data_IF_301629246501
#
_entry.id   IF_301629246501
#
_cell.length_a   1.000
_cell.length_b   1.000
_cell.length_c   1.000
_cell.angle_alpha   90.00
_cell.angle_beta   90.00
_cell.angle_gamma   90.00
#
_symmetry.space_group_name_H-M   'P 1'
#
loop_
_entity.id
_entity.type
_entity.pdbx_description
1 polymer ?
#
# COMPACT_ATOMS: atom_id res chain seq x y z
N UNK A 1 -19.96 -43.94 14.61
CA UNK A 1 -18.59 -44.20 14.34
C UNK A 1 -18.06 -43.55 13.12
N UNK A 2 -18.46 -42.62 12.22
CA UNK A 2 -17.98 -42.15 11.10
C UNK A 2 -17.20 -40.53 11.43
N UNK A 3 -17.88 -40.34 12.33
CA UNK A 3 -17.44 -38.63 12.21
C UNK A 3 -15.69 -37.95 12.91
N UNK A 4 -15.30 -39.60 13.06
CA UNK A 4 -13.90 -39.11 13.62
C UNK A 4 -12.98 -39.22 12.74
N UNK A 5 -12.88 -40.41 11.37
CA UNK A 5 -12.42 -40.44 10.50
C UNK A 5 -12.24 -39.38 9.75
N UNK A 6 -13.04 -38.14 9.48
CA UNK A 6 -13.25 -37.26 8.99
C UNK A 6 -12.11 -35.97 9.37
N UNK A 7 -11.49 -36.00 10.31
CA UNK A 7 -10.96 -35.00 11.34
C UNK A 7 -9.68 -35.14 11.08
N UNK A 8 -8.84 -36.42 10.48
CA UNK A 8 -7.47 -36.84 10.15
C UNK A 8 -7.37 -36.73 8.70
N UNK A 9 -8.15 -35.98 7.82
CA UNK A 9 -7.50 -36.27 6.38
C UNK A 9 -7.16 -34.40 5.84
N UNK A 10 -5.76 -34.72 5.10
CA UNK A 10 -5.50 -33.17 5.18
C UNK A 10 -5.87 -32.94 3.82
N UNK A 11 -7.27 -31.92 4.20
CA UNK A 11 -7.54 -31.52 2.68
C UNK A 11 -6.86 -30.67 1.88
N UNK A 12 -6.82 -30.89 0.96
CA UNK A 12 -6.38 -29.82 -0.13
C UNK A 12 -7.20 -28.46 -0.33
N UNK A 13 -6.37 -27.76 -0.71
CA UNK A 13 -7.36 -26.24 -1.15
C UNK A 13 -9.02 -26.49 -2.16
N UNK A 14 -7.82 -28.00 -3.10
CA UNK A 14 -8.93 -28.05 -4.56
C UNK A 14 -10.20 -28.53 -3.74
N UNK A 15 -9.90 -29.74 -3.13
CA UNK A 15 -11.17 -30.47 -2.18
C UNK A 15 -12.06 -30.16 -1.21
N UNK A 16 -11.50 -28.25 -0.86
CA UNK A 16 -12.22 -27.61 -0.38
C UNK A 16 -13.29 -26.55 -1.10
N UNK A 17 -12.83 -26.65 -2.83
CA UNK A 17 -13.46 -25.88 -3.44
C UNK A 17 -14.44 -26.73 -4.16
N UNK A 18 -14.01 -27.98 -4.44
CA UNK A 18 -14.92 -29.28 -4.37
C UNK A 18 -16.13 -29.11 -3.95
N UNK A 19 -15.68 -29.18 -2.43
CA UNK A 19 -16.81 -29.22 -1.17
C UNK A 19 -18.28 -28.46 -1.53
N UNK A 20 -17.60 -26.93 -1.13
CA UNK A 20 -18.30 -26.05 -1.31
C UNK A 20 -19.28 -25.59 -2.89
N UNK A 21 -18.74 -26.54 -3.71
CA UNK A 21 -19.61 -26.10 -4.87
C UNK A 21 -20.51 -27.10 -5.01
N UNK A 22 -20.85 -28.49 -3.97
CA UNK A 22 -21.02 -29.73 -3.79
C UNK A 22 -22.69 -29.22 -2.84
N UNK A 23 -22.10 -28.42 -1.99
CA UNK A 23 -23.39 -27.45 -0.68
C UNK A 23 -23.83 -26.50 -1.15
N UNK A 24 -23.51 -26.08 -2.38
CA UNK A 24 -24.20 -24.61 -2.67
C UNK A 24 -25.92 -25.26 -3.87
N UNK A 25 -25.60 -26.73 -4.24
CA UNK A 25 -26.96 -27.03 -5.22
C UNK A 25 -27.83 -27.96 -4.35
N UNK A 26 -28.03 -28.22 -2.88
CA UNK A 26 -28.44 -29.06 -1.89
C UNK A 26 -29.28 -28.23 -0.65
N UNK A 27 -29.57 -26.93 -0.49
CA UNK A 27 -30.62 -26.25 0.41
C UNK A 27 -31.87 -25.24 -0.46
N UNK A 28 -32.31 -26.17 -0.54
CA UNK A 28 -33.69 -25.98 -0.77
C UNK A 28 -34.83 -26.89 0.57
N UNK A 29 -34.73 -26.51 1.48
CA UNK A 29 -35.47 -27.17 2.65
C UNK A 29 -35.65 -26.43 3.80
N UNK A 30 -36.36 -25.82 4.45
CA UNK A 30 -36.78 -25.44 5.82
C UNK A 30 -36.60 -26.20 7.02
N UNK A 31 -35.27 -26.35 7.94
CA UNK A 31 -35.20 -26.25 9.41
C UNK A 31 -33.67 -26.04 9.73
N UNK A 32 -34.39 -25.02 10.79
CA UNK A 32 -33.02 -24.11 11.65
C UNK A 32 -31.77 -25.41 12.37
N UNK A 33 -30.99 -25.30 11.40
CA UNK A 33 -29.36 -26.01 11.94
C UNK A 33 -29.19 -25.30 13.26
N UNK A 34 -29.38 -25.25 14.18
CA UNK A 34 -28.97 -24.98 15.46
C UNK A 34 -27.27 -25.56 15.94
N UNK A 35 -26.62 -25.01 14.56
CA UNK A 35 -24.73 -25.02 14.60
C UNK A 35 -24.36 -24.88 16.35
N UNK A 36 -23.95 -25.72 17.07
CA UNK A 36 -23.27 -25.16 17.74
C UNK A 36 -22.01 -24.75 17.86
N UNK A 37 -22.59 -22.81 18.47
CA UNK A 37 -21.24 -22.24 18.38
C UNK A 37 -20.19 -22.69 19.16
N UNK A 38 -19.29 -23.07 18.39
CA UNK A 38 -17.73 -23.50 18.89
C UNK A 38 -18.08 -22.45 20.19
N UNK A 39 -18.08 -23.47 21.42
CA UNK A 39 -17.93 -22.73 22.64
C UNK A 39 -16.24 -21.75 22.80
N UNK A 40 -16.69 -20.43 23.10
CA UNK A 40 -15.73 -19.65 23.05
C UNK A 40 -14.60 -20.24 23.77
N UNK A 41 -13.65 -20.62 23.39
CA UNK A 41 -12.46 -20.49 24.02
C UNK A 41 -12.42 -18.99 25.49
N UNK A 42 -12.45 -19.74 26.24
CA UNK A 42 -12.24 -19.01 27.26
C UNK A 42 -10.64 -18.68 26.90
N UNK A 43 -10.33 -17.21 27.08
CA UNK A 43 -9.22 -17.50 27.35
C UNK A 43 -8.88 -17.09 28.93
N UNK A 44 -7.91 -18.12 29.19
CA UNK A 44 -7.36 -18.01 30.68
C UNK A 44 -7.54 -17.05 30.95
N UNK A 45 -8.20 -16.32 32.16
CA UNK A 45 -7.89 -15.05 32.63
C UNK A 45 -6.38 -15.40 33.40
N UNK A 46 -5.29 -15.39 32.49
CA UNK A 46 -3.67 -15.39 33.60
C UNK A 46 -4.08 -14.14 34.07
N UNK A 47 -3.54 -13.98 35.45
CA UNK A 47 -3.64 -13.01 36.33
C UNK A 47 -2.86 -11.87 35.89
N UNK A 48 -3.56 -10.52 35.38
CA UNK A 48 -2.66 -9.53 34.51
C UNK A 48 -2.00 -9.07 35.94
N UNK A 49 -0.36 -8.98 35.56
CA UNK A 49 0.45 -8.55 36.73
C UNK A 49 0.08 -7.32 37.06
N UNK A 50 -0.31 -6.79 38.32
CA UNK A 50 -0.56 -5.58 39.01
C UNK A 50 0.37 -5.12 39.11
N UNK A 51 1.67 -4.20 38.84
CA UNK A 51 2.39 -3.28 39.06
C UNK A 51 1.97 -2.22 40.73
N UNK A 52 3.12 -2.20 41.32
CA UNK A 52 2.99 -1.27 42.30
C UNK A 52 2.26 -0.32 42.37
N UNK A 53 1.67 -0.10 41.24
CA UNK A 53 0.61 1.30 41.49
C UNK A 53 -0.59 1.21 41.01
N UNK A 54 -1.21 0.09 40.90
CA UNK A 54 -2.55 -0.34 40.73
C UNK A 54 -2.74 -0.56 39.28
N UNK A 55 -1.81 -0.60 38.64
CA UNK A 55 -1.61 -0.01 37.27
C UNK A 55 -1.90 -1.38 35.81
N UNK A 56 -2.12 -1.42 35.34
CA UNK A 56 -2.73 -2.76 34.71
C UNK A 56 -2.02 -2.96 33.05
N UNK A 57 -1.13 -3.62 32.45
CA UNK A 57 -0.63 -3.72 31.24
C UNK A 57 -1.95 -4.45 30.44
N UNK A 58 -2.06 -4.02 29.14
CA UNK A 58 -2.90 -4.39 28.43
C UNK A 58 -2.08 -4.21 27.18
N UNK A 59 -2.32 -5.32 26.29
CA UNK A 59 -1.59 -5.38 24.55
C UNK A 59 -2.55 -5.22 23.52
N UNK A 60 -2.12 -4.19 22.32
CA UNK A 60 -3.17 -3.51 21.79
C UNK A 60 -2.36 -3.83 20.18
N UNK A 61 -2.78 -3.50 19.19
CA UNK A 61 -1.77 -2.80 17.78
C UNK A 61 -2.03 -1.57 17.74
N UNK A 62 -1.52 -0.35 16.79
CA UNK A 62 -2.14 0.52 16.45
C UNK A 62 -2.95 0.28 15.32
N UNK A 63 -3.84 1.34 15.33
CA UNK A 63 -5.00 1.09 14.31
C UNK A 63 -4.99 2.52 13.33
N UNK A 64 -3.78 3.09 13.49
CA UNK A 64 -3.89 4.31 12.51
C UNK A 64 -3.85 3.78 10.54
N UNK A 65 -3.72 4.34 10.54
CA UNK A 65 -4.00 4.47 9.05
C UNK A 65 -3.07 4.39 7.81
N UNK A 66 -1.65 3.75 8.87
CA UNK A 66 -0.10 3.62 8.25
C UNK A 66 -0.29 2.13 7.40
N UNK A 67 -0.75 1.04 8.45
CA UNK A 67 -0.89 0.21 7.87
C UNK A 67 -0.27 -1.04 8.74
N UNK A 68 0.88 0.15 9.55
CA UNK A 68 2.00 -0.85 10.30
C UNK A 68 1.77 -1.62 11.72
N UNK A 69 0.46 -1.29 11.85
CA UNK A 69 0.02 -2.16 13.14
C UNK A 69 1.19 -2.32 14.29
N UNK A 70 2.06 -1.34 14.72
CA UNK A 70 2.75 -1.72 15.68
C UNK A 70 2.32 -1.92 16.86
N UNK A 71 3.14 -2.68 17.97
CA UNK A 71 2.32 -3.28 18.82
C UNK A 71 2.27 -2.14 20.05
N UNK A 72 1.38 -2.35 20.83
CA UNK A 72 1.27 -1.12 21.94
C UNK A 72 1.15 -1.62 23.19
N UNK A 73 2.05 -1.21 24.23
CA UNK A 73 1.84 -1.51 25.69
C UNK A 73 0.56 -0.62 26.33
N UNK A 74 -0.12 -0.78 26.68
CA UNK A 74 -1.55 0.28 27.40
C UNK A 74 -1.49 0.22 28.33
N UNK A 75 -1.14 1.06 29.32
CA UNK A 75 -1.29 1.26 30.55
C UNK A 75 -2.04 2.16 31.37
N UNK A 76 -3.24 1.46 31.69
CA UNK A 76 -4.36 1.31 32.47
C UNK A 76 -4.18 1.42 33.88
N UNK A 77 -5.83 2.69 34.43
CA UNK A 77 -5.50 2.90 36.12
C UNK A 77 -7.04 3.26 35.73
N UNK A 78 -7.40 2.63 37.04
CA UNK A 78 -9.11 3.08 37.23
C UNK A 78 -9.63 3.21 35.76
N UNK A 79 -9.99 1.90 34.74
CA UNK A 79 -10.49 1.47 33.66
C UNK A 79 -9.98 2.74 32.51
N UNK A 80 -8.79 3.80 32.92
CA UNK A 80 -8.62 4.65 32.04
C UNK A 80 -7.05 4.09 31.18
N UNK A 81 -7.20 4.35 30.21
CA UNK A 81 -5.77 4.60 29.91
C UNK A 81 -4.73 5.91 29.92
N UNK A 82 -4.06 5.51 30.95
CA UNK A 82 -3.30 6.55 31.29
C UNK A 82 -1.70 6.84 30.59
N UNK A 83 -1.68 5.70 30.00
CA UNK A 83 -0.29 6.03 28.63
C UNK A 83 -0.16 5.09 27.92
N UNK A 84 0.77 4.99 26.70
CA UNK A 84 0.55 3.80 26.09
C UNK A 84 2.15 4.08 25.80
N UNK A 85 2.99 2.91 25.92
CA UNK A 85 4.31 2.64 25.29
C UNK A 85 4.51 1.99 24.19
N UNK A 86 5.72 1.77 23.45
CA UNK A 86 5.95 0.80 22.98
C UNK A 86 6.19 -0.45 23.43
N UNK A 87 5.72 -2.03 22.67
CA UNK A 87 5.91 -3.37 23.22
C UNK A 87 7.79 -3.37 23.68
N UNK A 88 8.09 -3.78 25.18
CA UNK A 88 9.56 -3.95 24.63
C UNK A 88 9.78 -4.96 24.72
N UNK A 89 9.30 -6.15 24.63
CA UNK A 89 9.87 -7.51 23.78
C UNK A 89 11.21 -6.85 22.76
N UNK A 90 11.84 -8.09 22.81
CA UNK A 90 13.26 -8.23 21.98
C UNK A 90 12.96 -8.26 20.56
N UNK A 91 13.85 -7.88 19.43
CA UNK A 91 13.86 -8.05 18.30
C UNK A 91 13.81 -9.76 18.04
N UNK A 92 13.34 -10.22 16.97
CA UNK A 92 12.86 -12.42 16.63
C UNK A 92 14.11 -12.54 16.39
N UNK A 93 15.10 -13.20 17.54
CA UNK A 93 16.03 -13.88 17.23
C UNK A 93 16.27 -15.18 16.45
N UNK A 94 14.60 -16.02 15.86
CA UNK A 94 14.68 -16.62 14.79
C UNK A 94 14.81 -16.07 13.31
N UNK A 95 13.77 -14.92 13.24
CA UNK A 95 13.66 -14.18 11.94
C UNK A 95 14.80 -13.28 11.74
N UNK A 96 15.56 -12.76 12.63
CA UNK A 96 16.78 -11.69 12.39
C UNK A 96 15.75 -10.25 12.66
N UNK A 97 14.42 -10.18 12.63
CA UNK A 97 13.25 -9.03 12.55
C UNK A 97 13.53 -8.00 13.49
N UNK A 98 13.72 -7.09 13.39
CA UNK A 98 13.59 -5.80 14.64
C UNK A 98 12.25 -5.77 15.02
N UNK A 99 12.44 -5.61 16.09
CA UNK A 99 10.86 -5.50 16.30
C UNK A 99 10.15 -3.58 16.24
N UNK A 100 9.06 -3.64 15.74
CA UNK A 100 8.17 -2.53 15.11
C UNK A 100 7.82 -1.79 16.46
N UNK A 101 8.23 -0.44 16.60
CA UNK A 101 8.10 0.19 17.43
C UNK A 101 7.20 1.67 17.09
N UNK A 102 5.77 1.76 17.77
CA UNK A 102 5.08 2.89 17.79
C UNK A 102 5.48 4.00 17.26
N UNK A 103 5.11 5.02 16.67
CA UNK A 103 5.62 6.28 16.38
C UNK A 103 4.32 7.10 17.11
N UNK A 104 4.92 8.98 17.40
CA UNK A 104 3.96 9.66 18.14
C UNK A 104 2.18 9.49 18.00
N UNK A 105 2.02 9.31 16.63
CA UNK A 105 0.30 8.64 16.50
C UNK A 105 -0.11 7.51 16.82
N UNK A 106 0.79 6.09 16.45
CA UNK A 106 0.73 5.40 18.02
C UNK A 106 0.11 5.62 19.29
N UNK A 107 1.57 6.34 19.56
CA UNK A 107 1.38 6.58 21.30
C UNK A 107 0.48 7.78 21.67
N UNK A 108 -0.35 8.44 20.64
CA UNK A 108 -1.28 9.37 21.21
C UNK A 108 -2.18 8.99 20.89
N UNK A 109 -2.64 7.76 21.00
CA UNK A 109 -4.13 7.33 20.42
C UNK A 109 -5.01 7.08 21.42
N UNK A 110 -4.10 7.70 22.98
CA UNK A 110 -5.46 7.71 24.02
C UNK A 110 -6.40 8.98 23.82
N UNK A 111 -5.62 9.67 23.47
CA UNK A 111 -6.59 11.54 23.20
C UNK A 111 -7.23 11.31 22.19
N UNK A 112 -7.09 10.61 20.97
CA UNK A 112 -8.66 10.25 20.22
C UNK A 112 -9.45 9.30 21.06
N UNK A 113 -9.41 8.51 21.86
CA UNK A 113 -10.26 7.57 22.51
C UNK A 113 -10.80 8.29 23.49
N UNK A 114 -10.59 9.42 24.16
CA UNK A 114 -10.87 10.08 25.11
C UNK A 114 -11.49 11.73 24.25
N UNK A 115 -11.50 11.99 23.35
CA UNK A 115 -11.64 13.19 22.41
C UNK A 115 -13.21 13.71 22.98
N UNK A 116 -13.88 14.81 23.36
CA UNK A 116 -14.71 15.39 23.64
C UNK A 116 -15.84 14.91 22.04
N UNK A 117 -15.19 15.29 21.26
CA UNK A 117 -15.67 15.09 19.76
C UNK A 117 -15.78 13.98 19.29
N UNK A 118 -15.78 12.53 20.11
CA UNK A 118 -15.83 11.20 19.53
C UNK A 118 -17.25 10.72 19.77
N UNK A 119 -17.77 10.58 18.81
CA UNK A 119 -18.95 10.16 18.59
C UNK A 119 -19.42 8.81 19.18
N UNK A 120 -19.89 8.69 20.51
CA UNK A 120 -20.12 7.56 21.18
C UNK A 120 -21.55 6.43 21.07
N UNK A 121 -22.52 7.37 20.34
CA UNK A 121 -23.92 7.00 20.37
C UNK A 121 -24.26 6.69 18.74
N UNK A 122 -24.86 6.02 18.45
CA UNK A 122 -26.03 6.05 17.12
C UNK A 122 -26.43 7.48 16.75
N UNK A 123 -26.56 7.87 15.94
CA UNK A 123 -27.04 9.15 16.21
C UNK A 123 -27.91 9.35 14.25
N UNK A 124 -29.02 10.11 14.60
CA UNK A 124 -30.45 9.87 13.24
C UNK A 124 -30.29 11.13 12.49
N UNK A 125 -29.82 11.69 11.42
CA UNK A 125 -30.24 13.66 11.33
C UNK A 125 -31.61 13.40 11.66
N UNK A 126 -32.05 14.90 12.19
CA UNK A 126 -32.99 15.52 12.15
C UNK A 126 -33.74 16.72 11.89
N UNK A 127 -32.49 17.21 10.72
CA UNK A 127 -32.61 18.50 9.92
C UNK A 127 -32.06 18.09 8.49
N UNK A 128 -32.36 19.38 7.83
CA UNK A 128 -32.02 19.09 6.32
C UNK A 128 -30.20 18.57 6.11
N UNK A 129 -29.83 18.36 4.97
CA UNK A 129 -28.98 17.82 4.70
C UNK A 129 -27.82 19.05 4.69
N UNK A 130 -26.90 18.79 5.90
CA UNK A 130 -25.67 19.91 5.70
C UNK A 130 -26.21 20.43 6.67
N UNK A 131 -27.40 20.60 7.09
CA UNK A 131 -27.29 21.04 8.55
C UNK A 131 -26.75 21.14 9.84
N UNK A 132 -26.29 19.69 9.75
CA UNK A 132 -25.30 19.36 10.78
C UNK A 132 -25.96 18.58 12.06
N UNK A 133 -27.78 18.69 11.91
CA UNK A 133 -28.66 18.59 13.24
C UNK A 133 -28.33 17.24 13.27
N UNK A 134 -27.88 16.63 14.76
CA UNK A 134 -28.60 15.26 14.86
C UNK A 134 -29.00 14.42 16.56
N UNK A 135 -29.50 14.05 16.52
CA UNK A 135 -30.18 13.24 17.88
C UNK A 135 -29.72 12.16 18.28
N UNK A 136 -29.62 11.56 19.20
CA UNK A 136 -29.43 10.07 19.70
C UNK A 136 -30.19 9.28 19.92
N UNK A 137 -30.10 8.17 19.41
CA UNK A 137 -30.97 7.06 19.14
C UNK A 137 -30.61 6.12 19.53
N UNK A 138 -31.33 4.68 20.12
CA UNK A 138 -30.66 3.42 20.39
C UNK A 138 -30.29 2.70 19.23
N UNK A 139 -29.51 1.44 20.27
CA UNK A 139 -29.02 0.45 18.54
C UNK A 139 -29.99 -0.02 17.94
N UNK A 140 -31.26 -0.72 18.81
CA UNK A 140 -32.49 -1.32 17.99
C UNK A 140 -33.18 -0.51 17.29
N UNK A 141 -33.60 0.71 17.66
CA UNK A 141 -33.67 1.86 16.64
C UNK A 141 -32.53 2.07 15.47
N UNK A 142 -31.33 2.31 15.45
CA UNK A 142 -30.07 2.61 14.62
C UNK A 142 -30.20 0.98 13.50
N UNK A 143 -30.26 -0.14 13.52
CA UNK A 143 -30.31 -1.37 12.85
C UNK A 143 -31.88 -1.49 12.72
N UNK A 144 -32.57 -1.32 13.34
CA UNK A 144 -34.26 -1.28 12.26
C UNK A 144 -34.29 -0.17 11.36
N UNK A 145 -33.97 0.93 11.54
CA UNK A 145 -33.77 1.77 10.55
C UNK A 145 -33.22 1.48 9.30
N UNK A 146 -31.43 1.02 9.64
CA UNK A 146 -30.68 0.57 8.66
C UNK A 146 -31.59 -0.76 7.74
N UNK A 147 -31.65 -1.60 8.57
CA UNK A 147 -32.21 -2.86 7.66
C UNK A 147 -33.57 -2.54 6.88
N UNK A 148 -34.56 -1.72 7.38
CA UNK A 148 -35.92 -0.94 6.96
C UNK A 148 -35.50 -0.32 5.79
N UNK A 149 -34.30 0.62 5.67
CA UNK A 149 -34.08 1.58 4.61
C UNK A 149 -32.86 0.56 2.97
N UNK A 150 -32.21 -0.55 4.32
CA UNK A 150 -31.48 -1.35 2.75
C UNK A 150 -32.88 -2.26 2.33
N UNK A 151 -33.78 -2.60 2.83
CA UNK A 151 -34.91 -3.43 2.15
C UNK A 151 -35.84 -2.09 0.63
N UNK A 152 -35.50 -1.45 1.61
CA UNK A 152 -37.02 -0.47 0.95
C UNK A 152 -36.05 -0.14 -0.33
N UNK A 153 -34.73 0.51 -0.38
CA UNK A 153 -33.75 1.02 -1.67
C UNK A 153 -33.53 -0.35 -2.72
N UNK A 154 -33.59 -1.73 -1.96
CA UNK A 154 -33.27 -2.46 -2.76
C UNK A 154 -34.87 -3.33 -3.48
N UNK A 155 -35.88 -2.81 -2.98
CA UNK A 155 -36.74 -3.49 -3.66
C UNK A 155 -37.67 -2.20 -4.99
N UNK A 156 -37.16 -0.96 -4.26
CA UNK A 156 -36.79 0.02 -5.34
C UNK A 156 -36.52 0.35 -6.29
N UNK A 157 -35.34 0.14 -6.07
CA UNK A 157 -34.21 0.58 -6.83
C UNK A 157 -33.24 -0.31 -7.24
N UNK A 158 -33.32 -1.20 -6.94
CA UNK A 158 -32.47 -2.55 -6.85
C UNK A 158 -31.36 -2.86 -6.14
N UNK A 159 -30.52 -3.68 -6.19
CA UNK A 159 -29.46 -4.03 -5.57
C UNK A 159 -28.47 -2.64 -5.38
N UNK A 160 -28.39 -2.37 -6.70
CA UNK A 160 -26.75 -1.43 -7.38
C UNK A 160 -27.23 -0.06 -6.74
N UNK A 161 -28.44 -0.21 -6.50
CA UNK A 161 -28.37 1.10 -5.72
C UNK A 161 -27.93 1.45 -4.27
N UNK A 162 -27.34 0.42 -3.67
CA UNK A 162 -26.53 0.27 -2.71
C UNK A 162 -24.98 0.25 -2.86
N UNK A 163 -24.44 1.36 -2.82
CA UNK A 163 -23.60 1.89 -2.77
C UNK A 163 -22.17 1.83 -1.74
N UNK A 164 -21.39 0.46 -1.64
CA UNK A 164 -20.30 0.38 -0.59
C UNK A 164 -19.38 0.94 -0.50
N UNK A 165 -19.46 2.37 -0.10
CA UNK A 165 -18.06 3.11 0.36
C UNK A 165 -16.61 2.56 0.56
N UNK A 166 -15.35 2.54 -0.19
CA UNK A 166 -13.77 2.75 0.04
C UNK A 166 -13.43 2.82 1.75
N UNK A 167 -13.45 1.83 2.29
CA UNK A 167 -12.22 2.67 3.50
C UNK A 167 -10.86 1.40 3.65
N UNK A 168 -9.57 2.09 3.68
CA UNK A 168 -8.76 1.48 4.47
C UNK A 168 -7.84 1.34 5.38
N UNK A 169 -6.62 1.21 5.23
CA UNK A 169 -5.92 0.89 6.62
C UNK A 169 -6.08 0.12 7.79
N UNK A 170 -5.39 -0.22 8.84
CA UNK A 170 -5.17 -1.30 9.81
C UNK A 170 -7.02 -1.70 10.39
N UNK A 171 -7.48 -0.49 10.35
CA UNK A 171 -9.09 -0.69 10.65
C UNK A 171 -9.49 -1.69 9.88
N UNK A 172 -9.26 -1.60 8.44
CA UNK A 172 -9.68 -2.78 7.68
C UNK A 172 -10.19 -4.40 8.52
N UNK A 173 -9.68 -4.84 8.94
CA UNK A 173 -9.47 -5.85 9.99
C UNK A 173 -10.45 -6.19 11.01
N UNK A 174 -10.50 -5.19 11.49
CA UNK A 174 -10.70 -4.38 13.06
C UNK A 174 -12.16 -4.05 13.40
N UNK A 175 -12.89 -3.65 11.99
CA UNK A 175 -14.26 -2.67 12.01
C UNK A 175 -15.25 -3.55 11.06
N UNK A 176 -16.13 -3.03 11.13
CA UNK A 176 -17.50 -3.81 10.56
C UNK A 176 -17.09 -4.24 8.52
N UNK A 177 -16.49 -3.37 8.42
CA UNK A 177 -16.21 -3.74 7.20
C UNK A 177 -16.05 -5.36 6.52
N UNK A 178 -15.69 -6.37 7.00
CA UNK A 178 -15.96 -7.85 6.52
C UNK A 178 -17.30 -8.33 6.84
N UNK A 179 -18.22 -7.88 8.25
CA UNK A 179 -19.38 -7.98 8.24
C UNK A 179 -20.33 -7.42 7.48
N UNK A 180 -20.47 -6.27 7.16
CA UNK A 180 -21.25 -5.17 6.02
C UNK A 180 -21.07 -5.90 4.57
N UNK A 181 -19.82 -6.59 3.92
CA UNK A 181 -19.62 -6.84 2.91
C UNK A 181 -20.41 -8.48 2.94
N UNK A 182 -20.29 -9.07 3.96
CA UNK A 182 -21.48 -10.13 4.02
C UNK A 182 -22.81 -10.13 4.09
N UNK A 183 -22.99 -9.20 5.04
CA UNK A 183 -24.30 -9.03 4.93
C UNK A 183 -24.59 -8.31 3.70
N UNK A 184 -24.29 -7.85 2.68
CA UNK A 184 -24.49 -7.21 1.69
C UNK A 184 -24.76 -8.18 0.88
N UNK A 185 -23.67 -9.08 0.32
CA UNK A 185 -23.58 -10.07 -0.37
C UNK A 185 -24.77 -11.56 -0.28
N UNK A 186 -24.78 -11.77 1.13
CA UNK A 186 -26.03 -12.73 1.53
C UNK A 186 -26.94 -11.85 1.23
N UNK A 187 -27.34 -10.53 1.22
CA UNK A 187 -28.97 -10.15 0.83
C UNK A 187 -29.10 -9.91 -0.42
N UNK A 188 -27.99 -10.37 -1.37
CA UNK A 188 -28.15 -10.23 -3.09
C UNK A 188 -27.39 -9.17 -3.40
N UNK A 189 -26.28 -9.04 -3.24
CA UNK A 189 -25.35 -7.85 -3.77
C UNK A 189 -25.54 -6.47 -3.72
N UNK A 190 -24.40 -5.90 -3.93
CA UNK A 190 -24.65 -3.72 -3.55
C UNK A 190 -23.54 -3.90 -4.78
N UNK A 191 -23.43 -2.16 -5.21
CA UNK A 191 -22.37 -1.89 -5.96
C UNK A 191 -21.02 -1.44 -5.38
N UNK A 192 -19.96 -2.26 -5.86
CA UNK A 192 -18.93 -1.90 -5.25
C UNK A 192 -17.66 -0.92 -5.62
N UNK A 193 -17.05 -0.43 -4.98
CA UNK A 193 -16.09 0.46 -5.51
C UNK A 193 -15.07 0.17 -6.78
N UNK A 194 -14.66 0.50 -7.52
CA UNK A 194 -13.20 0.19 -8.69
C UNK A 194 -12.05 0.66 -7.84
N UNK A 195 -11.23 0.30 -7.71
CA UNK A 195 -9.85 0.77 -7.43
C UNK A 195 -9.96 1.68 -6.09
N UNK A 196 -8.55 2.62 -6.04
CA UNK A 196 -8.19 3.34 -5.08
C UNK A 196 -7.48 4.29 -5.22
N UNK A 197 -7.25 5.62 -5.04
CA UNK A 197 -6.32 6.74 -5.28
C UNK A 197 -5.05 6.20 -4.64
N UNK A 198 -5.05 5.48 -4.07
CA UNK A 198 -3.48 5.28 -2.74
C UNK A 198 -3.00 4.20 -3.60
N UNK A 199 -3.05 3.28 -4.48
CA UNK A 199 -2.24 2.33 -4.88
C UNK A 199 -2.24 2.07 -6.42
N UNK A 200 -3.70 2.12 -6.80
CA UNK A 200 -4.38 1.49 -7.64
C UNK A 200 -3.96 1.77 -9.33
N UNK A 201 -2.86 3.17 -9.56
CA UNK A 201 -2.03 3.09 -10.54
C UNK A 201 -1.02 2.26 -10.55
N UNK A 202 0.08 2.03 -9.52
CA UNK A 202 0.42 1.35 -9.73
C UNK A 202 0.71 -0.18 -9.46
N UNK A 203 -0.39 -0.67 -8.79
CA UNK A 203 -1.42 -2.27 -9.47
C UNK A 203 -1.78 -2.61 -10.43
N UNK A 204 -2.20 -1.38 -11.15
CA UNK A 204 -2.48 -1.78 -12.74
C UNK A 204 -1.05 -1.58 -13.59
N UNK A 205 -0.25 -0.97 -13.39
CA UNK A 205 1.34 -0.13 -14.08
C UNK A 205 1.66 -1.78 -14.34
N UNK A 206 2.10 -1.80 -12.84
CA UNK A 206 3.65 -3.13 -12.24
C UNK A 206 3.32 -4.38 -13.35
N UNK A 207 2.11 -5.04 -12.74
CA UNK A 207 1.81 -6.34 -13.80
C UNK A 207 1.90 -6.13 -15.29
N UNK A 208 1.29 -4.86 -16.04
CA UNK A 208 1.74 -4.31 -17.76
C UNK A 208 3.22 -4.38 -18.05
N UNK A 209 4.02 -3.81 -17.58
CA UNK A 209 5.09 -3.53 -17.41
C UNK A 209 5.94 -4.92 -17.00
N UNK A 210 6.03 -5.82 -16.21
CA UNK A 210 6.67 -6.50 -15.79
C UNK A 210 5.89 -8.11 -15.70
N UNK A 211 4.66 -8.25 -16.23
CA UNK A 211 3.13 -9.53 -16.29
C UNK A 211 3.54 -10.02 -15.18
N UNK A 212 4.02 -9.26 -13.72
CA UNK A 212 2.92 -9.81 -12.38
C UNK A 212 3.38 -8.42 -11.56
N UNK A 213 2.88 -8.29 -10.58
CA UNK A 213 3.45 -7.64 -9.38
C UNK A 213 4.35 -7.81 -8.57
N UNK A 214 5.80 -7.53 -8.77
CA UNK A 214 6.84 -7.59 -8.32
C UNK A 214 7.37 -6.56 -8.12
N UNK A 215 8.44 -6.48 -7.12
CA UNK A 215 9.45 -5.52 -6.61
C UNK A 215 10.42 -6.57 -5.95
N UNK A 216 11.63 -5.29 -5.49
CA UNK A 216 12.77 -6.44 -4.80
C UNK A 216 12.42 -5.48 -2.89
N UNK A 217 12.88 -6.07 -2.24
CA UNK A 217 12.61 -5.55 -0.81
C UNK A 217 13.69 -4.91 -0.26
N UNK A 218 13.33 -4.16 0.32
CA UNK A 218 14.56 -3.11 1.08
C UNK A 218 15.74 -4.09 1.61
N UNK A 219 15.69 -5.07 2.08
CA UNK A 219 17.41 -5.28 2.22
C UNK A 219 17.68 -6.45 0.80
N UNK A 220 17.84 -5.71 -0.31
CA UNK A 220 18.47 -5.79 -1.11
C UNK A 220 19.32 -4.57 -1.42
N UNK A 221 19.11 -3.41 -0.86
CA UNK A 221 19.64 -2.12 -0.47
C UNK A 221 21.28 -2.51 -0.11
N UNK A 222 21.46 -3.49 0.48
CA UNK A 222 22.33 -4.36 1.29
C UNK A 222 23.73 -4.41 0.26
N UNK A 223 22.77 -4.53 -0.84
CA UNK A 223 23.89 -4.99 -1.44
C UNK A 223 24.09 -4.32 -2.95
N UNK A 224 23.75 -2.53 -3.25
CA UNK A 224 23.53 -1.81 -3.64
C UNK A 224 24.89 -0.72 -3.53
N UNK A 225 24.77 0.16 -4.40
CA UNK A 225 26.37 1.11 -4.64
C UNK A 225 25.23 2.56 -4.46
N UNK A 226 24.71 2.44 -4.84
CA UNK A 226 23.47 3.75 -5.69
C UNK A 226 22.08 3.80 -5.08
N UNK A 227 21.18 4.24 -4.16
CA UNK A 227 19.83 4.11 -3.91
C UNK A 227 19.39 5.33 -4.60
N UNK A 228 18.45 5.36 -5.32
CA UNK A 228 17.12 6.43 -5.86
C UNK A 228 15.82 6.21 -6.02
N UNK A 229 15.56 7.07 -4.73
CA UNK A 229 14.26 7.34 -4.25
C UNK A 229 13.14 8.17 -4.59
N UNK A 230 12.00 7.53 -5.56
CA UNK A 230 11.36 8.47 -6.27
C UNK A 230 10.00 8.82 -5.42
N UNK A 231 10.02 9.91 -5.05
CA UNK A 231 8.66 10.36 -4.13
C UNK A 231 8.62 9.52 -2.90
N UNK A 232 9.64 8.89 -1.99
CA UNK A 232 9.36 7.60 -1.05
C UNK A 232 9.56 8.42 -0.11
N UNK A 233 8.74 8.39 1.10
CA UNK A 233 9.40 9.27 2.42
C UNK A 233 8.85 8.19 3.44
N UNK A 234 9.97 7.28 3.74
CA UNK A 234 9.74 6.56 4.74
C UNK A 234 9.75 6.77 6.13
N UNK A 235 10.40 8.13 6.37
CA UNK A 235 10.19 8.58 8.06
C UNK A 235 8.80 9.17 8.14
N UNK A 236 8.30 9.67 7.66
CA UNK A 236 7.16 10.53 7.74
C UNK A 236 5.84 9.27 7.79
N UNK A 237 5.85 9.10 6.20
CA UNK A 237 4.58 8.00 6.09
C UNK A 237 4.58 6.51 6.39
N UNK A 238 5.34 5.68 6.45
CA UNK A 238 5.08 4.50 6.97
C UNK A 238 4.27 3.77 6.72
N UNK A 239 3.90 3.63 5.31
CA UNK A 239 2.50 3.26 4.37
C UNK A 239 2.51 1.62 4.16
N UNK A 240 3.85 1.49 4.01
CA UNK A 240 4.06 -0.21 3.94
C UNK A 240 4.45 -0.88 4.33
N UNK A 241 4.89 0.03 6.58
CA UNK A 241 5.44 -1.10 7.42
C UNK A 241 6.02 0.19 8.31
N UNK A 242 6.10 -0.56 9.32
CA UNK A 242 6.59 0.44 10.71
C UNK A 242 8.13 0.13 10.61
N UNK A 243 8.65 -1.16 10.10
CA UNK A 243 10.20 -1.40 9.91
C UNK A 243 10.90 -0.54 9.49
N UNK A 244 10.19 -0.32 8.24
CA UNK A 244 10.83 -0.09 6.95
C UNK A 244 12.34 0.87 6.98
N UNK A 245 12.47 2.03 7.87
CA UNK A 245 13.40 2.79 8.56
C UNK A 245 14.63 2.19 8.51
N UNK A 246 13.93 1.42 9.57
CA UNK A 246 15.08 0.66 10.22
C UNK A 246 15.60 -0.54 9.51
N UNK A 247 15.33 -0.81 8.30
CA UNK A 247 15.87 -2.16 7.17
C UNK A 247 16.54 -1.28 6.55
N UNK A 248 15.95 0.15 6.04
CA UNK A 248 16.89 0.94 5.47
C UNK A 248 17.90 1.39 5.81
N UNK A 249 18.27 1.21 7.01
CA UNK A 249 19.22 1.88 8.18
C UNK A 249 20.27 1.33 8.06
N UNK A 250 19.54 -0.30 8.25
CA UNK A 250 20.78 -1.80 8.84
C UNK A 250 21.41 -2.05 7.47
N UNK A 251 20.56 -1.80 6.14
CA UNK A 251 21.00 -1.88 4.41
C UNK A 251 21.92 -1.38 4.06
N UNK A 252 21.74 0.05 4.52
CA UNK A 252 22.84 1.36 4.06
C UNK A 252 24.10 1.25 5.05
N UNK A 253 23.89 0.61 6.45
CA UNK A 253 25.16 0.40 7.36
C UNK A 253 25.49 -0.60 6.29
N UNK A 254 25.27 -1.24 6.08
CA UNK A 254 26.30 -2.65 5.22
C UNK A 254 26.62 -1.89 4.17
N UNK A 255 25.90 -1.86 3.16
CA UNK A 255 26.35 -1.49 1.32
C UNK A 255 27.20 0.30 1.67
N UNK A 256 26.85 0.84 2.48
CA UNK A 256 27.07 2.13 2.37
C UNK A 256 26.86 2.96 1.47
N UNK A 257 25.83 2.63 0.50
CA UNK A 257 25.27 3.30 -0.97
C UNK A 257 24.65 4.56 -0.67
N UNK A 258 24.86 5.36 -1.71
CA UNK A 258 25.05 6.33 -1.94
C UNK A 258 22.98 6.52 -1.79
N UNK A 259 22.55 7.88 -1.44
CA UNK A 259 20.98 8.06 -1.66
C UNK A 259 20.88 8.88 -2.12
N UNK A 260 20.15 8.79 -2.98
CA UNK A 260 19.40 10.29 -4.09
C UNK A 260 17.80 10.41 -3.67
N UNK A 261 17.35 11.37 -2.76
CA UNK A 261 15.92 11.11 -2.88
C UNK A 261 15.36 12.30 -3.83
N UNK A 262 14.36 11.92 -4.65
CA UNK A 262 13.58 12.92 -5.76
C UNK A 262 12.19 13.15 -5.00
N UNK A 263 12.34 14.45 -4.30
CA UNK A 263 10.65 14.48 -3.70
C UNK A 263 10.58 15.85 -3.60
N UNK A 264 9.55 16.80 -4.57
CA UNK A 264 8.93 17.88 -4.24
C UNK A 264 9.03 18.71 -2.55
N UNK A 265 9.67 18.08 -1.62
CA UNK A 265 9.48 18.64 -0.44
C UNK A 265 11.28 17.94 -0.03
N UNK A 266 11.84 18.86 0.96
CA UNK A 266 12.44 18.05 1.76
C UNK A 266 11.89 17.70 3.03
N UNK A 267 12.36 16.20 3.15
CA UNK A 267 11.64 15.61 4.44
C UNK A 267 12.40 14.66 5.16
N UNK A 268 12.08 14.39 5.94
CA UNK A 268 12.83 13.60 7.59
C UNK A 268 13.47 12.64 6.64
N UNK A 269 13.47 11.80 5.49
CA UNK A 269 14.08 10.47 5.40
C UNK A 269 15.28 11.01 4.49
N UNK A 270 15.42 12.42 4.02
CA UNK A 270 16.78 13.34 3.46
C UNK A 270 17.39 13.25 4.65
N UNK A 271 17.43 13.99 6.00
CA UNK A 271 17.81 14.49 6.98
C UNK A 271 18.43 12.91 7.25
N UNK A 272 17.65 11.74 7.93
CA UNK A 272 17.96 10.78 8.47
C UNK A 272 19.20 9.48 7.61
N UNK A 273 18.61 9.76 6.37
CA UNK A 273 19.56 8.81 5.60
C UNK A 273 20.61 9.27 4.73
N UNK A 274 21.38 10.73 5.05
CA UNK A 274 21.86 11.46 4.80
C UNK A 274 21.99 11.64 3.47
N UNK A 275 20.67 11.84 2.49
CA UNK A 275 20.42 11.35 0.75
C UNK A 275 20.92 13.14 0.59
N UNK A 276 21.74 12.89 -1.24
CA UNK A 276 21.26 13.80 -2.01
C UNK A 276 19.75 14.37 -1.88
N UNK A 277 19.25 15.70 -1.53
CA UNK A 277 17.52 15.62 -2.01
C UNK A 277 17.73 16.73 -3.44
N UNK A 278 16.79 16.00 -4.19
CA UNK A 278 16.65 16.33 -5.92
C UNK A 278 15.44 16.78 -6.14
N UNK A 279 14.90 18.08 -5.97
CA UNK A 279 13.75 19.02 -5.61
C UNK A 279 13.32 18.73 -7.47
N UNK A 280 12.19 18.30 -7.22
CA UNK A 280 11.46 18.38 -8.28
C UNK A 280 9.33 18.98 -8.64
N UNK A 281 9.27 19.47 -9.67
CA UNK A 281 7.99 19.69 -9.75
C UNK A 281 7.28 18.50 -9.77
N UNK A 282 6.28 18.26 -9.00
CA UNK A 282 5.19 17.49 -8.71
C UNK A 282 4.85 17.58 -9.86
N UNK A 283 4.35 15.97 -10.04
CA UNK A 283 3.91 15.29 -11.30
C UNK A 283 5.00 15.11 -12.47
N UNK A 284 6.03 15.51 -12.35
CA UNK A 284 6.64 15.31 -13.49
C UNK A 284 8.07 14.28 -13.34
N UNK A 285 7.62 13.10 -12.63
CA UNK A 285 9.29 12.19 -12.77
C UNK A 285 9.42 11.49 -13.77
N UNK A 286 8.09 11.67 -15.20
CA UNK A 286 8.29 11.13 -16.05
C UNK A 286 9.29 11.98 -16.98
N UNK A 287 8.76 12.80 -17.13
CA UNK A 287 9.85 13.57 -17.75
C UNK A 287 11.25 13.56 -17.83
N UNK A 288 11.93 13.62 -15.90
CA UNK A 288 12.99 13.08 -15.17
C UNK A 288 13.30 12.33 -16.36
N UNK A 289 13.05 10.90 -16.19
CA UNK A 289 13.33 9.37 -16.48
C UNK A 289 13.53 9.88 -18.15
N UNK A 290 12.62 10.19 -18.97
CA UNK A 290 12.77 10.56 -20.36
C UNK A 290 14.11 11.17 -20.43
N UNK A 291 14.41 12.52 -19.37
CA UNK A 291 15.68 12.80 -19.72
C UNK A 291 16.83 12.32 -19.65
N UNK A 292 16.82 11.26 -18.59
CA UNK A 292 18.06 10.68 -18.27
C UNK A 292 18.09 9.44 -19.09
N UNK A 293 16.86 8.39 -19.71
CA UNK A 293 17.16 7.78 -20.82
C UNK A 293 17.72 8.28 -22.25
N UNK A 294 17.60 9.55 -22.23
CA UNK A 294 17.84 10.09 -23.62
C UNK A 294 19.21 10.22 -23.67
N UNK A 295 20.10 10.58 -22.43
CA UNK A 295 21.43 10.90 -21.79
C UNK A 295 22.09 9.18 -21.97
N UNK A 296 21.52 7.95 -21.24
CA UNK A 296 21.64 6.73 -21.58
C UNK A 296 22.08 6.41 -23.11
N UNK A 297 20.96 7.00 -24.15
CA UNK A 297 20.82 6.05 -25.01
C UNK A 297 21.92 7.20 -26.26
N UNK A 298 22.39 8.53 -25.71
CA UNK A 298 22.69 9.37 -26.41
C UNK A 298 23.96 9.29 -26.31
N UNK A 299 24.66 8.84 -25.36
CA UNK A 299 25.96 8.41 -24.92
C UNK A 299 26.49 7.08 -24.80
N UNK A 300 25.72 5.95 -25.12
CA UNK A 300 25.53 4.95 -25.15
C UNK A 300 26.43 3.99 -23.99
N UNK A 301 25.44 4.42 -22.81
CA UNK A 301 25.39 3.89 -21.59
C UNK A 301 24.74 2.54 -20.99
N UNK A 302 23.88 2.54 -22.87
CA UNK A 302 22.99 1.21 -22.47
C UNK A 302 23.98 -0.45 -22.65
N UNK A 303 23.45 -1.33 -22.03
CA UNK A 303 23.68 -2.50 -23.59
C UNK A 303 22.47 -2.96 -24.05
N UNK A 304 22.64 -2.44 -25.19
CA UNK A 304 21.40 -2.44 -25.88
C UNK A 304 20.92 -3.89 -26.35
N UNK A 305 22.35 -4.61 -26.07
CA UNK A 305 21.89 -6.06 -26.50
C UNK A 305 20.57 -6.85 -25.59
N UNK A 306 21.19 -6.40 -23.88
CA UNK A 306 20.59 -6.97 -22.91
C UNK A 306 19.15 -6.76 -22.91
N UNK A 307 18.94 -5.15 -23.16
CA UNK A 307 17.69 -4.81 -23.21
C UNK A 307 17.06 -4.65 -24.08
N UNK A 308 17.25 -5.10 -25.79
CA UNK A 308 16.57 -5.87 -26.49
C UNK A 308 16.39 -6.93 -26.66
N UNK A 309 17.00 -8.18 -25.86
CA UNK A 309 16.63 -9.22 -25.56
C UNK A 309 15.15 -9.70 -24.14
N UNK A 310 15.41 -8.37 -23.70
CA UNK A 310 14.29 -8.62 -22.57
C UNK A 310 13.13 -7.83 -22.35
N UNK A 311 13.49 -6.73 -22.88
CA UNK A 311 12.52 -5.48 -23.29
C UNK A 311 11.56 -5.90 -25.06
N UNK A 312 10.21 -5.54 -24.72
CA UNK A 312 9.73 -5.11 -26.07
C UNK A 312 9.40 -3.86 -26.38
N UNK A 313 9.46 -3.73 -27.48
CA UNK A 313 9.45 -1.72 -27.83
C UNK A 313 10.32 -0.85 -27.34
N UNK A 314 11.95 -1.65 -26.67
CA UNK A 314 12.93 -0.59 -26.41
C UNK A 314 13.40 0.06 -27.93
N UNK A 315 13.12 -1.40 -29.06
CA UNK A 315 13.96 -0.09 -30.27
C UNK A 315 12.77 -0.74 -31.38
N UNK A 316 13.17 -0.55 -32.57
CA UNK A 316 11.95 -0.95 -33.89
C UNK A 316 11.98 -2.56 -34.05
N UNK A 317 13.44 -2.82 -33.83
CA UNK A 317 13.45 -4.12 -33.95
C UNK A 317 12.80 -5.10 -32.70
N UNK A 318 12.35 -4.99 -31.49
CA UNK A 318 11.50 -5.36 -30.19
C UNK A 318 9.81 -5.11 -30.31
N UNK A 319 9.65 -4.16 -31.58
CA UNK A 319 8.33 -4.04 -31.81
C UNK A 319 7.28 -4.66 -32.12
N UNK A 320 6.48 -5.11 -31.51
CA UNK A 320 5.08 -5.83 -32.06
C UNK A 320 4.74 -5.59 -33.68
N UNK A 321 3.95 -6.50 -34.54
CA UNK A 321 3.87 -6.39 -35.72
C UNK A 321 2.68 -4.86 -35.87
N UNK A 322 1.74 -5.24 -34.85
CA UNK A 322 0.69 -4.20 -34.82
C UNK A 322 1.04 -2.89 -34.34
N UNK A 323 2.32 -2.71 -33.99
CA UNK A 323 2.66 -1.06 -33.63
C UNK A 323 2.84 -0.65 -34.43
N UNK A 324 2.88 0.90 -35.01
CA UNK A 324 3.30 1.63 -35.91
C UNK A 324 4.83 1.86 -35.58
N UNK A 325 5.42 1.56 -36.85
CA UNK A 325 7.20 1.87 -36.86
C UNK A 325 8.11 2.58 -36.40
N UNK A 326 7.31 3.63 -35.55
CA UNK A 326 8.08 4.70 -34.75
C UNK A 326 7.66 4.66 -33.39
N UNK A 327 6.62 4.02 -33.17
CA UNK A 327 6.71 3.17 -31.35
C UNK A 327 7.43 3.31 -30.59
N UNK A 328 8.75 2.61 -31.05
CA UNK A 328 9.35 2.83 -29.80
C UNK A 328 9.85 3.04 -28.41
N UNK A 329 10.15 3.05 -27.81
CA UNK A 329 10.54 3.61 -26.55
C UNK A 329 12.16 4.67 -27.20
N UNK A 330 12.97 3.81 -27.48
CA UNK A 330 13.88 4.99 -28.27
C UNK A 330 13.38 5.95 -29.49
N UNK A 331 12.69 5.66 -30.02
CA UNK A 331 11.92 6.75 -31.12
C UNK A 331 11.41 7.58 -30.56
N UNK A 332 10.55 7.60 -29.10
CA UNK A 332 9.93 8.39 -28.41
C UNK A 332 10.75 9.72 -27.51
N UNK A 333 12.29 8.57 -26.96
CA UNK A 333 12.91 9.79 -26.66
C UNK A 333 13.70 10.61 -27.28
N UNK A 334 14.60 9.94 -28.56
CA UNK A 334 15.33 10.75 -28.99
C UNK A 334 14.41 11.79 -30.49
N UNK A 335 12.92 11.86 -29.81
CA UNK A 335 12.23 12.36 -30.69
C UNK A 335 11.80 12.24 -32.53
N UNK A 336 12.17 10.70 -32.77
CA UNK A 336 12.01 10.14 -34.03
C UNK A 336 10.29 9.58 -34.27
N UNK A 337 9.83 9.63 -33.04
CA UNK A 337 8.40 9.03 -32.64
C UNK A 337 7.28 10.29 -33.25
N UNK A 338 6.05 9.71 -32.84
CA UNK A 338 4.86 10.88 -33.36
C UNK A 338 4.76 12.33 -32.78
N UNK A 339 5.52 12.69 -31.60
CA UNK A 339 5.21 13.89 -31.58
C UNK A 339 6.94 14.56 -31.86
N UNK A 340 7.50 14.61 -32.53
CA UNK A 340 8.53 14.79 -32.96
C UNK A 340 9.24 15.63 -32.07
N UNK A 341 9.26 15.32 -30.72
CA UNK A 341 10.22 16.17 -29.66
C UNK A 341 10.94 15.07 -29.01
N UNK A 342 12.13 15.65 -29.38
CA UNK A 342 13.46 15.17 -28.38
C UNK A 342 13.40 15.25 -26.74
N UNK A 343 13.16 14.22 -25.93
CA UNK A 343 13.73 14.41 -24.89
C UNK A 343 14.99 14.75 -24.21
N UNK A 344 15.37 15.74 -24.19
CA UNK A 344 16.66 15.97 -23.76
C UNK A 344 17.13 16.65 -22.42
N UNK A 345 17.87 16.42 -21.83
CA UNK A 345 18.08 16.97 -20.62
C UNK A 345 17.48 18.21 -20.08
N UNK A 346 17.50 19.37 -21.50
CA UNK A 346 17.16 20.43 -21.82
C UNK A 346 15.75 20.50 -21.66
N UNK A 347 15.03 19.40 -22.13
CA UNK A 347 13.62 19.57 -22.19
C UNK A 347 13.00 18.91 -20.43
N UNK A 348 13.75 18.05 -20.62
CA UNK A 348 12.94 17.44 -19.32
C UNK A 348 13.49 18.55 -17.96
N UNK A 349 14.43 19.70 -17.95
CA UNK A 349 14.66 20.61 -16.64
C UNK A 349 13.68 21.81 -17.08
N UNK A 350 13.20 21.97 -18.27
CA UNK A 350 12.10 22.93 -18.02
C UNK A 350 11.17 22.47 -17.50
N UNK A 351 10.14 21.43 -17.57
CA UNK A 351 9.53 20.51 -16.90
C UNK A 351 9.55 20.53 -15.61
N UNK A 352 10.44 19.80 -15.01
CA UNK A 352 10.83 19.55 -13.75
C UNK A 352 11.37 20.22 -13.03
N UNK A 353 12.30 21.29 -13.73
CA UNK A 353 12.93 22.25 -12.11
C UNK A 353 14.40 21.74 -12.17
N UNK A 354 14.89 21.03 -12.38
CA UNK A 354 16.17 19.95 -11.95
C UNK A 354 16.89 20.28 -13.38
N UNK A 355 18.29 20.80 -13.12
CA UNK A 355 18.98 21.46 -14.08
C UNK A 355 19.59 20.34 -15.11
N UNK A 356 19.54 20.46 -16.18
CA UNK A 356 20.36 19.70 -17.50
C UNK A 356 21.14 18.68 -16.93
N UNK A 357 22.53 19.89 -16.16
CA UNK A 357 23.73 19.23 -15.81
C UNK A 357 23.33 18.14 -15.08
N UNK A 358 22.58 17.82 -13.98
CA UNK A 358 22.55 17.26 -13.02
C UNK A 358 21.52 15.93 -13.70
N UNK A 359 20.74 16.43 -14.86
CA UNK A 359 20.08 15.12 -15.09
C UNK A 359 20.75 14.03 -15.55
N UNK A 360 22.02 14.83 -16.50
CA UNK A 360 22.70 14.06 -17.17
C UNK A 360 23.81 13.26 -16.19
N UNK A 361 23.96 13.53 -15.02
CA UNK A 361 25.14 13.57 -13.83
C UNK A 361 24.26 12.27 -13.16
N UNK A 362 23.03 12.39 -12.99
CA UNK A 362 21.81 11.27 -12.39
C UNK A 362 22.29 9.78 -13.57
N UNK A 363 21.76 10.05 -14.59
CA UNK A 363 21.81 9.30 -15.39
C UNK A 363 23.49 8.61 -15.89
N UNK A 364 24.69 9.23 -16.04
CA UNK A 364 26.13 8.29 -15.62
C UNK A 364 26.41 7.62 -14.25
N UNK A 365 25.47 8.34 -13.19
CA UNK A 365 25.72 7.40 -11.80
C UNK A 365 24.67 6.35 -12.24
N UNK A 366 23.61 6.57 -12.17
CA UNK A 366 22.82 5.36 -12.02
C UNK A 366 23.24 4.15 -13.63
N UNK A 367 23.69 4.29 -14.48
CA UNK A 367 24.97 3.07 -15.46
C UNK A 367 25.88 2.91 -15.22
N UNK A 368 26.93 3.46 -14.32
CA UNK A 368 27.92 3.51 -13.59
C UNK A 368 27.99 2.29 -12.66
N UNK A 369 26.82 2.57 -11.41
CA UNK A 369 26.36 2.07 -10.36
C UNK A 369 26.68 -0.02 -10.79
N UNK A 370 27.29 -0.66 -10.02
CA UNK A 370 27.06 -2.05 -9.65
C UNK A 370 26.04 -2.55 -9.48
N UNK A 371 25.13 -1.81 -8.80
CA UNK A 371 23.78 -2.64 -8.15
C UNK A 371 23.49 -0.97 -7.92
N UNK A 372 22.30 -0.62 -8.42
CA UNK A 372 21.43 0.57 -8.41
C UNK A 372 20.05 0.28 -7.74
N UNK A 373 19.90 0.87 -6.97
CA UNK A 373 17.85 0.20 -5.99
C UNK A 373 17.14 1.49 -6.53
N UNK A 374 16.28 1.39 -7.50
CA UNK A 374 15.26 2.22 -7.76
C UNK A 374 14.04 1.74 -7.26
N UNK A 375 13.89 2.81 -6.36
CA UNK A 375 12.19 2.26 -5.78
C UNK A 375 11.23 3.91 -5.90
N UNK A 376 9.54 4.18 -6.17
CA UNK A 376 8.71 4.85 -6.10
C UNK A 376 8.05 4.56 -4.80
N UNK A 377 7.81 5.73 -4.37
CA UNK A 377 7.09 5.86 -3.22
C UNK A 377 5.45 5.96 -4.07
N UNK A 378 4.17 5.91 -3.25
CA UNK A 378 2.98 6.63 -3.84
C UNK A 378 2.47 7.52 -4.42
N UNK A 379 3.45 8.82 -4.13
CA UNK A 379 3.38 10.17 -4.47
C UNK A 379 2.82 10.38 -5.94
N UNK A 380 4.41 10.02 -6.89
CA UNK A 380 4.43 9.92 -7.80
C UNK A 380 3.37 9.31 -9.19
N UNK A 381 2.39 8.75 -8.46
CA UNK A 381 1.35 7.70 -9.26
C UNK A 381 0.15 8.37 -8.80
N UNK A 382 -0.33 9.66 -8.08
CA UNK A 382 -1.26 10.10 -7.59
C UNK A 382 -1.90 11.18 -8.42
N UNK A 383 -1.60 11.15 -9.32
CA UNK A 383 -2.19 12.37 -10.05
C UNK A 383 -3.00 11.72 -11.87
N UNK A 384 -3.32 12.45 -12.61
CA UNK A 384 -4.30 11.92 -13.99
C UNK A 384 -3.14 11.23 -13.97
N UNK A 385 -3.51 9.96 -15.19
CA UNK A 385 -2.42 9.25 -15.75
C UNK A 385 -1.10 9.04 -14.91
N UNK A 386 -0.99 9.02 -13.98
CA UNK A 386 -0.05 8.65 -12.63
C UNK A 386 0.87 7.06 -13.11
N UNK A 387 -0.24 6.17 -14.02
CA UNK A 387 0.04 5.00 -14.35
C UNK A 387 1.42 4.62 -15.46
N UNK A 388 1.27 5.64 -15.86
CA UNK A 388 2.67 6.25 -16.88
C UNK A 388 3.78 6.88 -16.35
N UNK A 389 3.31 7.34 -15.20
CA UNK A 389 4.65 7.89 -14.26
C UNK A 389 5.40 6.46 -14.12
N UNK A 390 4.68 5.43 -13.33
CA UNK A 390 5.07 4.50 -12.74
C UNK A 390 5.38 3.41 -13.32
N UNK A 391 5.17 3.80 -14.70
CA UNK A 391 6.37 2.85 -16.14
C UNK A 391 7.19 3.18 -16.43
N UNK A 392 7.47 4.60 -16.52
CA UNK A 392 8.46 5.51 -16.58
C UNK A 392 9.48 5.44 -15.85
N UNK A 393 9.10 5.54 -14.32
CA UNK A 393 9.93 5.03 -13.69
C UNK A 393 10.44 3.19 -13.19
N UNK A 394 9.50 2.61 -13.83
CA UNK A 394 10.38 1.03 -13.72
C UNK A 394 10.64 0.95 -15.38
N UNK A 395 11.12 1.75 -16.26
CA UNK A 395 11.65 1.64 -17.21
C UNK A 395 13.53 1.98 -16.56
N UNK A 396 13.50 2.61 -15.92
CA UNK A 396 15.00 2.61 -15.74
C UNK A 396 15.99 1.75 -15.14
N UNK A 397 15.83 0.82 -14.24
CA UNK A 397 16.28 -0.79 -13.68
C UNK A 397 15.89 -1.57 -15.11
N UNK A 398 15.30 -1.59 -16.03
CA UNK A 398 15.18 -2.44 -16.90
C UNK A 398 16.54 -1.85 -18.18
N UNK A 399 16.60 -0.67 -18.71
CA UNK A 399 16.99 -0.39 -19.23
C UNK A 399 18.70 0.07 -19.12
N UNK A 400 18.70 -0.10 -17.50
CA UNK A 400 20.09 -0.01 -17.20
C UNK A 400 21.12 -2.03 -16.25
N UNK A 401 19.91 -2.79 -16.37
CA UNK A 401 20.56 -4.29 -16.21
C UNK A 401 20.01 -4.12 -14.98
N UNK A 402 19.26 -3.21 -13.70
CA UNK A 402 19.81 -3.49 -12.31
C UNK A 402 18.49 -4.34 -12.07
N UNK A 403 17.36 -4.74 -13.16
CA UNK A 403 16.27 -5.66 -12.48
C UNK A 403 16.51 -6.64 -12.14
N UNK A 404 15.97 -7.32 -10.94
CA UNK A 404 16.32 -8.59 -10.49
C UNK A 404 16.77 -8.70 -9.13
#
# INVERSE_FOLDING_TARGET
MEIKKWLNTTITRRDAIVATAKVGAAVTLSQAITLPFATTAQAQDTPIPKDANDETVRHSACLVNCGSRCPLKVIVKNDRIVRIEPEDAKDDAVFGEHQIRPCLRGRSSRWRVYSPDRIKYPMKRVGKRGEGKFKRISWDEATAFIAAELTRVSEQYGREAIYYNYQSGAYYHTQGRPAWIRLLNLTGGYLNYHNTYSTAQIATATPYTHGDYVGSHFTQIAHSDLVVLFGLNLSETRMSGGGQVEELRRALETSKARVIIIDPRYTDSVITEHAEWLPIRPTTDAALVAGIAHTLITEQLLDEALVNRYCVGYDRSTLPDTAAPNASYKDYVLGTGDDGIAKTPEWAADITGIPATRIRQLAREIASARACYICQGWGPQRHANGEQTVRAIQTLPALTGHFG
#
